data_IF_719380970380
#
_entry.id   IF_719380970380
#
_cell.length_a   1.000
_cell.length_b   1.000
_cell.length_c   1.000
_cell.angle_alpha   90.00
_cell.angle_beta   90.00
_cell.angle_gamma   90.00
#
_symmetry.space_group_name_H-M   'P 1'
#
loop_
_entity.id
_entity.type
_entity.pdbx_description
1 polymer ?
#
# COMPACT_ATOMS: atom_id res chain seq x y z
N UNK A 1 -9.98 -24.58 -12.90
CA UNK A 1 -10.51 -22.97 -12.26
C UNK A 1 -9.58 -22.76 -11.16
N UNK A 2 -9.19 -23.84 -10.41
CA UNK A 2 -8.11 -22.82 -9.35
C UNK A 2 -7.08 -22.70 -9.58
N UNK A 3 -6.34 -22.57 -10.92
CA UNK A 3 -4.91 -22.51 -11.52
C UNK A 3 -5.25 -21.07 -11.93
N UNK A 4 -6.65 -20.81 -12.50
CA UNK A 4 -6.71 -19.20 -12.60
C UNK A 4 -7.02 -18.52 -11.79
N UNK A 5 -7.66 -18.80 -10.48
CA UNK A 5 -7.85 -17.89 -9.34
C UNK A 5 -5.81 -17.09 -9.11
N UNK A 6 -5.94 -18.09 -8.72
CA UNK A 6 -3.91 -17.84 -8.63
C UNK A 6 -3.36 -17.07 -9.68
N UNK A 7 -3.40 -17.35 -10.49
CA UNK A 7 -2.56 -16.72 -11.67
C UNK A 7 -3.26 -15.07 -12.16
N UNK A 8 -4.80 -15.04 -11.31
CA UNK A 8 -5.34 -13.73 -11.61
C UNK A 8 -4.74 -13.16 -10.41
N UNK A 9 -4.64 -13.61 -9.24
CA UNK A 9 -3.84 -12.86 -7.84
C UNK A 9 -2.68 -12.71 -7.72
N UNK A 10 -2.01 -13.44 -8.86
CA UNK A 10 -0.48 -12.75 -9.15
C UNK A 10 0.13 -11.48 -10.18
N UNK A 11 -1.37 -11.68 -10.90
CA UNK A 11 -0.93 -10.90 -11.79
C UNK A 11 -1.31 -9.34 -11.18
N UNK A 12 -2.52 -9.46 -10.06
CA UNK A 12 -3.11 -8.50 -9.86
C UNK A 12 -1.63 -7.98 -9.01
N UNK A 13 -0.83 -8.68 -8.22
CA UNK A 13 0.05 -8.23 -7.55
C UNK A 13 0.56 -7.40 -8.03
N UNK A 14 1.49 -7.80 -9.13
CA UNK A 14 2.20 -7.44 -10.10
C UNK A 14 1.72 -5.96 -10.54
N UNK A 15 0.36 -5.49 -10.79
CA UNK A 15 -0.39 -4.42 -11.01
C UNK A 15 0.22 -3.63 -10.21
N UNK A 16 -0.06 -3.97 -8.74
CA UNK A 16 -0.39 -3.21 -7.55
C UNK A 16 0.86 -2.73 -7.49
N UNK A 17 2.35 -3.72 -7.34
CA UNK A 17 3.42 -3.02 -7.44
C UNK A 17 3.82 -2.37 -8.21
N UNK A 18 3.36 -2.21 -9.75
CA UNK A 18 3.60 -1.04 -10.75
C UNK A 18 2.93 -0.11 -10.51
N UNK A 19 1.74 -0.34 -9.77
CA UNK A 19 1.07 1.13 -9.48
C UNK A 19 1.82 1.79 -8.18
N UNK A 20 2.55 1.53 -7.41
CA UNK A 20 2.80 1.97 -6.06
C UNK A 20 4.25 2.86 -6.82
N UNK A 21 4.81 2.28 -7.96
CA UNK A 21 6.01 2.89 -8.07
C UNK A 21 5.25 4.28 -9.24
N UNK A 22 4.46 3.83 -10.46
CA UNK A 22 4.00 4.92 -10.64
C UNK A 22 3.26 6.48 -10.20
N UNK A 23 2.81 5.85 -9.36
CA UNK A 23 2.57 7.04 -7.73
C UNK A 23 3.03 7.87 -7.38
N UNK A 24 4.25 6.96 -6.96
CA UNK A 24 5.74 7.69 -6.40
C UNK A 24 6.31 8.33 -7.59
N UNK A 25 6.10 8.37 -8.70
CA UNK A 25 6.69 9.03 -10.29
C UNK A 25 6.03 10.64 -9.57
N UNK A 26 4.61 9.97 -9.74
CA UNK A 26 3.38 11.31 -10.09
C UNK A 26 3.66 11.99 -9.00
N UNK A 27 4.03 11.57 -8.23
CA UNK A 27 4.00 12.81 -6.27
C UNK A 27 5.36 13.41 -6.38
N UNK A 28 6.20 13.22 -6.96
CA UNK A 28 7.33 13.96 -7.02
C UNK A 28 7.23 15.16 -7.36
N UNK A 29 7.71 16.00 -6.24
CA UNK A 29 6.79 17.34 -6.18
C UNK A 29 7.40 17.95 -7.29
N UNK A 30 8.65 17.98 -7.94
CA UNK A 30 8.57 18.75 -9.30
C UNK A 30 8.31 18.22 -10.53
N UNK A 31 7.10 17.19 -10.61
CA UNK A 31 6.39 16.51 -11.14
C UNK A 31 5.19 17.48 -11.49
N UNK A 32 4.85 17.40 -9.92
CA UNK A 32 3.23 18.38 -9.63
C UNK A 32 3.38 19.53 -10.07
N UNK A 33 4.71 19.90 -10.21
CA UNK A 33 4.95 21.59 -10.78
C UNK A 33 5.35 21.89 -12.43
N UNK A 34 5.02 20.75 -12.87
CA UNK A 34 5.82 20.66 -14.26
C UNK A 34 4.26 20.75 -14.90
N UNK A 35 4.49 21.24 -16.20
CA UNK A 35 3.06 21.36 -17.00
C UNK A 35 2.65 19.92 -17.60
N UNK A 36 3.36 18.97 -17.89
CA UNK A 36 3.40 17.70 -17.94
C UNK A 36 2.93 16.82 -16.79
N UNK A 37 2.55 17.57 -15.65
CA UNK A 37 1.60 16.46 -15.20
C UNK A 37 0.25 16.44 -15.28
N UNK A 38 -0.59 15.16 -14.71
CA UNK A 38 -1.58 14.56 -15.53
C UNK A 38 -2.68 14.54 -14.27
N UNK A 39 -3.25 15.07 -13.43
CA UNK A 39 -4.08 15.01 -12.38
C UNK A 39 -5.13 13.59 -12.26
N UNK A 40 -5.61 13.33 -14.15
CA UNK A 40 -6.63 12.25 -14.61
C UNK A 40 -6.03 10.98 -14.36
N UNK A 41 -4.33 11.04 -14.75
CA UNK A 41 -3.61 9.73 -14.88
C UNK A 41 -3.26 9.06 -13.48
N UNK A 42 -3.24 10.00 -12.27
CA UNK A 42 -3.27 9.72 -11.21
C UNK A 42 -4.42 9.71 -10.70
N UNK A 43 -5.28 9.81 -10.65
CA UNK A 43 -6.96 9.39 -10.34
C UNK A 43 -7.21 8.30 -11.21
N UNK A 44 -6.64 7.95 -12.02
CA UNK A 44 -7.01 6.72 -12.82
C UNK A 44 -6.41 5.40 -11.95
N UNK A 45 -4.69 5.45 -11.54
CA UNK A 45 -4.33 4.13 -11.05
C UNK A 45 -4.80 4.35 -9.81
N UNK A 46 -4.67 5.52 -9.28
CA UNK A 46 -5.67 5.03 -7.54
C UNK A 46 -6.93 4.35 -7.96
N UNK A 47 -7.63 4.64 -8.89
CA UNK A 47 -9.03 3.62 -8.95
C UNK A 47 -8.35 2.37 -8.88
N UNK A 48 -7.94 1.78 -9.88
CA UNK A 48 -6.99 0.27 -10.38
C UNK A 48 -6.86 -0.02 -8.70
N UNK A 49 -5.91 0.58 -8.28
CA UNK A 49 -4.96 0.62 -7.19
C UNK A 49 -5.41 -0.10 -5.62
N UNK A 50 -7.10 0.92 -5.92
CA UNK A 50 -7.88 0.73 -4.94
C UNK A 50 -8.36 -0.41 -5.26
N UNK A 51 -9.12 -0.98 -6.32
CA UNK A 51 -10.01 -1.95 -6.74
C UNK A 51 -9.36 -3.06 -6.26
N UNK A 52 -7.78 -3.25 -6.50
CA UNK A 52 -6.91 -4.54 -6.80
C UNK A 52 -6.50 -4.90 -4.95
N UNK A 53 -6.75 -3.64 -4.25
CA UNK A 53 -6.37 -4.28 -3.24
C UNK A 53 -7.80 -4.67 -2.46
N UNK A 54 -8.51 -4.29 -3.05
CA UNK A 54 -10.14 -4.65 -2.32
C UNK A 54 -10.36 -6.02 -2.69
N UNK A 55 -9.91 -7.14 -3.82
CA UNK A 55 -9.73 -8.02 -4.48
C UNK A 55 -9.10 -8.78 -3.53
N UNK A 56 -7.36 -8.15 -3.65
CA UNK A 56 -6.60 -8.92 -2.91
C UNK A 56 -6.89 -9.44 -1.24
N UNK A 57 -7.43 -8.15 -0.24
CA UNK A 57 -7.71 -8.29 1.11
C UNK A 57 -9.19 -9.10 1.45
N UNK A 58 -9.86 -9.21 0.59
CA UNK A 58 -10.99 -9.81 0.80
C UNK A 58 -10.75 -11.44 0.76
N UNK A 59 -9.81 -12.20 0.90
CA UNK A 59 -9.20 -13.48 1.25
C UNK A 59 -8.09 -13.95 1.18
N UNK A 60 -8.11 -15.33 2.16
CA UNK A 60 -6.19 -15.12 2.39
C UNK A 60 -5.52 -15.50 1.04
N UNK A 61 -5.66 -16.30 0.08
CA UNK A 61 -4.78 -15.89 -0.50
C UNK A 61 -4.37 -14.89 -1.77
N UNK A 62 -5.21 -14.19 -1.22
CA UNK A 62 -5.17 -12.68 -1.84
C UNK A 62 -3.93 -12.04 -0.83
N UNK A 63 -4.31 -11.82 0.16
CA UNK A 63 -3.37 -11.64 1.40
C UNK A 63 -2.24 -12.25 1.66
N UNK A 64 -1.64 -13.37 1.04
CA UNK A 64 -0.72 -14.34 1.01
C UNK A 64 0.42 -13.81 0.11
N UNK A 65 -0.83 -13.14 -1.00
CA UNK A 65 0.18 -12.61 -2.25
C UNK A 65 0.60 -11.47 -2.09
N UNK A 66 0.00 -10.21 -1.28
CA UNK A 66 0.32 -9.40 -0.77
C UNK A 66 1.46 -9.52 -0.24
N UNK A 67 1.49 -10.35 1.15
CA UNK A 67 2.83 -10.66 1.92
C UNK A 67 4.00 -10.19 1.07
N UNK A 68 4.11 -11.06 0.23
CA UNK A 68 5.16 -11.49 -0.42
C UNK A 68 5.87 -10.03 -1.40
N UNK A 69 5.12 -8.91 -1.19
CA UNK A 69 5.68 -7.50 -1.49
C UNK A 69 6.41 -7.45 -0.53
N UNK A 70 6.04 -7.24 0.70
CA UNK A 70 6.75 -6.64 2.16
C UNK A 70 8.55 -7.52 2.22
N UNK A 71 9.07 -8.30 1.24
CA UNK A 71 10.35 -9.25 0.57
C UNK A 71 10.85 -8.35 -0.30
N UNK A 72 9.91 -8.00 -1.13
CA UNK A 72 10.65 -7.31 -2.12
C UNK A 72 11.84 -6.23 -2.28
N UNK A 73 12.67 -6.77 -3.26
CA UNK A 73 13.65 -5.94 -3.20
C UNK A 73 13.75 -4.39 -2.77
N UNK A 74 12.71 -3.29 -3.35
CA UNK A 74 12.41 -2.27 -3.76
C UNK A 74 11.93 -1.45 -2.81
N UNK A 75 12.76 -0.70 -1.81
CA UNK A 75 12.27 -0.66 -0.57
C UNK A 75 10.88 0.80 -0.45
N UNK A 76 10.85 0.83 -1.58
CA UNK A 76 9.46 1.66 -2.02
C UNK A 76 8.51 0.91 -2.21
N UNK A 77 8.20 -0.53 -3.07
CA UNK A 77 6.99 -1.03 -2.90
C UNK A 77 6.84 -1.71 -1.54
N UNK A 78 7.81 -2.16 -0.68
CA UNK A 78 7.90 -2.68 0.61
C UNK A 78 7.10 -1.43 1.58
N UNK A 79 7.45 -0.57 1.83
CA UNK A 79 6.59 0.70 2.32
C UNK A 79 5.55 0.98 2.01
N UNK A 80 5.18 0.76 0.33
CA UNK A 80 3.18 1.14 -0.02
C UNK A 80 2.97 -0.37 0.12
N UNK A 81 3.49 -1.21 0.24
CA UNK A 81 2.66 -2.80 0.74
C UNK A 81 2.69 -2.52 2.39
N UNK A 82 3.95 -2.39 3.31
CA UNK A 82 3.04 -2.18 4.32
C UNK A 82 2.18 -1.23 5.22
N UNK A 83 1.95 -0.06 4.65
CA UNK A 83 1.30 1.00 4.41
C UNK A 83 -0.31 0.18 4.68
N UNK A 84 -0.68 -0.39 3.79
CA UNK A 84 -1.49 -1.00 3.00
C UNK A 84 -2.22 -2.82 3.80
N UNK A 85 -0.85 -3.26 4.37
CA UNK A 85 -0.91 -4.36 5.02
C UNK A 85 -1.29 -3.81 6.76
N UNK A 86 -0.64 -2.71 7.21
CA UNK A 86 -0.70 -2.14 8.41
C UNK A 86 -1.54 -2.54 9.33
N UNK A 87 -2.94 -2.87 9.45
CA UNK A 87 -3.89 -3.51 10.01
C UNK A 87 -4.17 -4.93 10.32
N UNK A 88 -3.76 -5.77 9.30
CA UNK A 88 -3.31 -7.02 9.93
C UNK A 88 -1.91 -7.06 10.56
N UNK A 89 -1.02 -6.69 10.21
CA UNK A 89 0.25 -6.93 10.35
C UNK A 89 0.81 -5.53 10.73
N UNK A 90 0.36 -5.21 11.95
CA UNK A 90 0.82 -3.43 12.62
C UNK A 90 2.72 -3.44 13.02
N UNK A 91 3.29 -4.76 13.81
CA UNK A 91 4.27 -4.66 13.96
C UNK A 91 5.40 -4.55 12.85
N UNK A 92 5.20 -5.72 12.49
CA UNK A 92 6.30 -6.14 10.68
C UNK A 92 5.97 -4.85 10.15
N UNK A 93 4.72 -4.49 9.59
CA UNK A 93 4.44 -3.02 8.90
C UNK A 93 5.36 -2.14 9.12
N UNK A 94 5.41 -1.98 10.77
CA UNK A 94 5.77 -0.67 11.41
C UNK A 94 7.50 -0.70 11.27
N UNK A 95 7.89 -1.73 11.18
CA UNK A 95 9.18 -2.07 11.39
C UNK A 95 9.92 -1.99 10.09
N UNK A 96 8.88 -2.13 9.02
CA UNK A 96 9.71 -2.07 7.14
C UNK A 96 9.12 -0.36 7.46
N UNK A 97 8.54 0.31 7.34
CA UNK A 97 7.91 1.90 7.28
C UNK A 97 9.28 2.11 7.77
N UNK A 98 9.74 2.07 9.28
CA UNK A 98 10.58 2.69 10.03
C UNK A 98 12.04 2.19 9.23
N UNK A 99 12.16 1.25 9.11
CA UNK A 99 13.57 0.90 8.28
C UNK A 99 13.54 1.87 7.27
N UNK A 100 11.96 2.06 6.51
CA UNK A 100 12.28 3.11 4.94
C UNK A 100 12.62 4.52 5.33
N UNK A 101 12.02 5.27 6.39
CA UNK A 101 12.26 6.02 7.01
C UNK A 101 13.76 6.45 7.57
N UNK A 102 14.38 5.59 7.94
CA UNK A 102 16.12 5.55 7.95
C UNK A 102 16.92 5.71 7.26
N UNK A 103 16.18 5.37 6.07
CA UNK A 103 17.12 5.22 4.57
C UNK A 103 16.93 6.34 3.63
N UNK A 104 16.18 7.19 3.84
CA UNK A 104 15.43 8.83 3.13
C UNK A 104 16.47 9.89 3.81
N UNK A 105 16.97 10.34 2.47
CA UNK A 105 17.84 11.28 3.14
C UNK A 105 17.05 13.08 3.06
N UNK A 106 16.02 13.09 1.96
CA UNK A 106 14.96 13.82 1.22
C UNK A 106 14.05 14.23 2.98
N UNK A 107 14.17 15.31 3.24
CA UNK A 107 13.77 15.78 4.66
C UNK A 107 12.16 16.21 4.40
N UNK A 108 11.75 16.17 3.33
CA UNK A 108 9.94 16.24 3.33
C UNK A 108 9.48 14.86 2.96
N UNK A 109 10.18 14.22 2.40
CA UNK A 109 10.12 12.74 2.07
C UNK A 109 9.63 12.16 3.63
N UNK A 110 10.82 12.28 4.12
CA UNK A 110 11.19 11.95 5.52
C UNK A 110 10.14 12.65 6.78
N UNK A 111 9.62 13.60 6.56
CA UNK A 111 8.53 14.03 7.09
C UNK A 111 7.11 13.62 6.68
N UNK A 112 6.87 13.09 5.16
CA UNK A 112 5.85 12.76 5.27
C UNK A 112 5.73 11.13 5.49
N UNK A 113 6.88 10.80 5.25
CA UNK A 113 6.61 9.35 6.16
C UNK A 113 6.59 8.81 7.32
N UNK A 114 6.84 9.68 8.17
CA UNK A 114 6.62 9.89 9.71
C UNK A 114 5.67 10.23 9.81
N UNK A 115 4.94 11.22 9.22
CA UNK A 115 3.37 11.52 9.47
C UNK A 115 2.34 10.44 9.35
N UNK A 116 2.46 9.10 8.27
CA UNK A 116 2.31 8.57 7.91
C UNK A 116 1.81 6.90 8.88
N UNK A 117 3.56 7.24 9.32
CA UNK A 117 3.51 5.97 10.67
C UNK A 117 2.72 6.50 12.05
N UNK A 118 2.81 7.37 12.15
CA UNK A 118 2.39 8.33 13.41
C UNK A 118 0.76 7.84 13.47
N UNK A 119 0.24 8.50 12.28
CA UNK A 119 -0.98 8.21 11.84
C UNK A 119 -1.62 6.99 12.00
N UNK A 120 -1.00 6.16 10.89
CA UNK A 120 -1.44 4.58 11.31
C UNK A 120 -0.98 4.01 13.02
N UNK A 121 -0.43 4.16 13.90
CA UNK A 121 -0.07 4.35 14.98
C UNK A 121 -1.04 4.94 16.11
N UNK A 122 -1.68 5.95 15.89
CA UNK A 122 -2.71 6.55 17.20
C UNK A 122 -3.96 5.79 16.70
N UNK A 123 -3.83 5.30 15.56
CA UNK A 123 -5.27 4.08 14.96
C UNK A 123 -6.51 4.94 15.17
N UNK A 124 -6.04 6.55 14.81
CA UNK A 124 -7.13 7.76 14.28
C UNK A 124 -6.77 7.57 13.08
N UNK A 125 -6.40 6.78 12.20
CA UNK A 125 -6.19 7.22 10.69
C UNK A 125 -6.91 6.71 9.65
N UNK A 126 -7.65 7.99 8.62
CA UNK A 126 -8.94 7.90 8.09
C UNK A 126 -8.44 6.17 7.30
N UNK A 127 -7.25 5.84 7.19
CA UNK A 127 -6.93 4.66 6.42
C UNK A 127 -7.54 3.63 6.84
N UNK A 128 -7.49 3.19 8.49
CA UNK A 128 -8.25 2.39 9.16
C UNK A 128 -9.52 2.38 9.26
N UNK A 129 -10.29 3.37 8.89
CA UNK A 129 -11.53 3.62 8.99
C UNK A 129 -11.81 2.90 7.24
N UNK A 130 -11.23 3.82 6.42
CA UNK A 130 -11.67 3.09 5.08
C UNK A 130 -11.14 1.61 5.04
N UNK A 131 -10.07 0.87 4.99
CA UNK A 131 -10.17 -0.38 4.96
C UNK A 131 -11.31 -1.41 5.78
N UNK A 132 -11.92 -0.50 6.52
CA UNK A 132 -13.13 -1.61 7.13
C UNK A 132 -14.14 -1.09 5.73
N UNK A 133 -14.53 -0.53 5.73
CA UNK A 133 -15.63 0.09 4.50
C UNK A 133 -15.05 -0.42 3.04
N UNK A 134 -13.94 0.06 2.37
CA UNK A 134 -13.75 -0.15 1.16
C UNK A 134 -13.62 -1.73 0.90
N UNK A 135 -12.98 -2.64 1.84
CA UNK A 135 -12.29 -3.93 1.54
C UNK A 135 -13.44 -4.62 2.49
N UNK A 136 -14.70 -4.18 3.31
CA UNK A 136 -15.27 -5.59 3.49
C UNK A 136 -14.97 -6.67 4.89
N UNK A 137 -13.63 -5.76 5.36
CA UNK A 137 -13.40 -5.90 6.33
C UNK A 137 -14.16 -5.82 7.46
N UNK A 138 -15.19 -6.61 7.78
CA UNK A 138 -16.18 -5.88 8.60
C UNK A 138 -15.95 -6.62 9.92
N UNK A 139 -15.28 -7.65 9.57
CA UNK A 139 -14.76 -8.52 10.99
C UNK A 139 -13.64 -8.09 11.29
N UNK A 140 -13.37 -8.14 12.07
CA UNK A 140 -11.93 -7.26 12.83
C UNK A 140 -11.59 -8.29 13.44
N UNK A 141 -11.81 -9.73 13.30
CA UNK A 141 -10.88 -10.96 13.60
C UNK A 141 -9.78 -11.09 12.66
N UNK A 142 -10.07 -10.24 11.38
CA UNK A 142 -9.25 -10.26 10.50
C UNK A 142 -8.15 -8.95 10.44
N UNK A 143 -8.43 -8.08 11.61
CA UNK A 143 -7.47 -7.35 11.68
C UNK A 143 -6.39 -7.69 12.71
N UNK A 144 -4.90 -7.25 12.69
CA UNK A 144 -3.75 -7.70 13.95
C UNK A 144 -3.91 -9.48 14.06
N UNK A 145 -3.30 -9.92 12.49
CA UNK A 145 -3.19 -11.68 12.80
C UNK A 145 -1.58 -11.87 13.15
N UNK A 146 -1.07 -10.87 13.41
CA UNK A 146 0.32 -11.06 14.27
C UNK A 146 0.08 -11.66 15.45
#
# INVERSE_FOLDING_TARGET
MQKKKHSDHDAIVEQLASDYMSLREISNTDRIMSDDYDPKASLKIGKRLNKNLKTLLQCESGIDKMLALLDRACPHIRFWAARHLYPLYPERCRQIMLAYYRHLTDERERMEVKNIVDGLQQGSCVFIQQFKTLYGCENIALLNRE
#
